data_IF_218004966019
#
_entry.id   IF_218004966019
#
_cell.length_a   1.000
_cell.length_b   1.000
_cell.length_c   1.000
_cell.angle_alpha   90.00
_cell.angle_beta   90.00
_cell.angle_gamma   90.00
#
_symmetry.space_group_name_H-M   'P 1'
#
loop_
_entity.id
_entity.type
_entity.pdbx_description
1 polymer ?
#
# COMPACT_ATOMS: atom_id res chain seq x y z
N UNK A 1 -19.38 -3.83 15.25
CA UNK A 1 -21.19 -2.94 15.27
C UNK A 1 -20.38 -1.46 14.99
N UNK A 2 -20.18 -0.37 14.16
CA UNK A 2 -19.94 1.07 14.04
C UNK A 2 -21.15 1.66 14.29
N UNK A 3 -21.40 3.07 15.22
CA UNK A 3 -22.39 3.37 15.24
C UNK A 3 -22.40 5.19 15.68
N UNK A 4 -23.35 5.70 15.05
CA UNK A 4 -23.44 7.35 15.66
C UNK A 4 -24.49 7.44 16.10
N UNK A 5 -24.62 8.36 17.67
CA UNK A 5 -25.86 8.98 18.00
C UNK A 5 -26.01 10.44 17.76
N UNK A 6 -26.52 11.20 17.43
CA UNK A 6 -26.88 12.18 17.09
C UNK A 6 -27.94 12.80 17.74
N UNK A 7 -27.53 13.38 19.25
CA UNK A 7 -28.19 14.45 19.67
C UNK A 7 -27.86 15.70 20.15
N UNK A 8 -28.67 16.51 21.09
CA UNK A 8 -28.10 17.98 21.06
C UNK A 8 -27.13 17.95 22.64
N UNK A 9 -27.87 17.13 23.50
CA UNK A 9 -26.96 16.93 24.28
C UNK A 9 -27.03 15.58 24.95
N UNK A 10 -25.59 14.56 24.67
CA UNK A 10 -25.45 13.36 25.17
C UNK A 10 -24.04 12.97 25.16
N UNK A 11 -23.83 11.84 25.79
CA UNK A 11 -22.37 11.56 26.12
C UNK A 11 -22.47 10.09 25.72
N UNK A 12 -21.33 9.68 25.13
CA UNK A 12 -20.72 8.67 24.56
C UNK A 12 -19.38 8.14 25.40
N UNK A 13 -19.22 6.65 25.73
CA UNK A 13 -17.85 6.32 26.07
C UNK A 13 -17.89 4.84 26.96
N UNK A 14 -16.97 4.67 27.57
CA UNK A 14 -16.80 3.37 28.48
C UNK A 14 -16.07 4.64 29.80
N UNK A 15 -15.79 3.22 30.94
CA UNK A 15 -15.00 3.55 31.94
C UNK A 15 -13.58 4.11 31.54
N UNK A 16 -12.73 4.34 30.60
CA UNK A 16 -11.88 4.27 30.12
C UNK A 16 -11.18 5.63 29.53
N UNK A 17 -12.44 5.58 28.30
CA UNK A 17 -12.50 7.11 27.15
C UNK A 17 -13.74 7.47 26.95
N UNK A 18 -13.98 8.98 26.92
CA UNK A 18 -15.07 8.94 26.32
C UNK A 18 -14.80 9.84 25.04
N UNK A 19 -15.94 9.64 24.47
CA UNK A 19 -16.04 9.97 22.43
C UNK A 19 -16.66 11.10 22.33
N UNK A 20 -16.08 11.53 20.89
CA UNK A 20 -17.80 12.70 20.69
C UNK A 20 -19.05 12.40 20.32
N UNK A 21 -19.47 12.88 20.71
CA UNK A 21 -20.93 11.63 20.41
C UNK A 21 -21.18 12.47 18.49
N UNK A 22 -20.44 13.47 18.36
CA UNK A 22 -21.38 14.25 17.35
C UNK A 22 -20.21 13.08 16.16
N UNK A 23 -19.40 12.54 16.08
CA UNK A 23 -18.86 11.56 15.59
C UNK A 23 -19.33 10.27 15.37
N UNK A 24 -19.15 8.99 14.74
CA UNK A 24 -19.40 7.69 14.47
C UNK A 24 -17.90 7.24 15.56
N UNK A 25 -18.77 6.15 16.04
CA UNK A 25 -17.31 5.39 17.05
C UNK A 25 -17.40 3.74 16.38
N UNK A 26 -16.50 3.04 16.63
CA UNK A 26 -16.61 1.16 16.42
C UNK A 26 -16.92 0.65 17.81
N UNK A 27 -17.36 -0.07 18.26
CA UNK A 27 -17.32 -0.65 19.46
C UNK A 27 -16.34 -1.98 19.23
N UNK A 28 -15.41 -1.42 20.48
CA UNK A 28 -14.63 -2.37 20.92
C UNK A 28 -14.91 -3.57 21.84
N UNK A 29 -14.38 -4.51 22.06
CA UNK A 29 -14.17 -5.52 23.00
C UNK A 29 -14.48 -5.08 24.60
N UNK A 30 -14.26 -3.97 24.40
CA UNK A 30 -14.95 -3.68 26.36
C UNK A 30 -15.72 -3.00 26.09
N UNK A 31 -16.93 -3.00 24.96
CA UNK A 31 -18.11 -2.45 25.66
C UNK A 31 -18.09 -1.06 25.32
N UNK A 32 -18.97 0.08 24.41
CA UNK A 32 -19.63 0.89 24.72
C UNK A 32 -21.12 1.66 24.95
N UNK A 33 -21.05 2.72 26.13
CA UNK A 33 -22.33 2.94 26.03
C UNK A 33 -22.57 4.39 26.06
N UNK A 34 -24.04 4.47 25.36
CA UNK A 34 -24.13 6.12 24.89
C UNK A 34 -25.57 6.43 26.48
N UNK A 35 -25.74 7.76 26.63
CA UNK A 35 -26.92 8.40 27.48
C UNK A 35 -27.03 10.06 26.82
N UNK A 36 -28.09 10.15 26.75
CA UNK A 36 -28.77 11.42 26.27
C UNK A 36 -30.09 12.02 26.64
N UNK A 37 -30.30 12.92 27.04
CA UNK A 37 -31.41 13.68 27.23
C UNK A 37 -32.39 13.90 26.10
N UNK A 38 -33.50 13.98 25.83
CA UNK A 38 -34.85 13.83 25.25
C UNK A 38 -34.81 13.07 24.08
N UNK A 39 -34.44 13.88 22.17
CA UNK A 39 -34.49 13.20 21.27
C UNK A 39 -32.92 12.72 20.62
N UNK A 40 -32.66 11.77 19.98
CA UNK A 40 -31.45 11.26 19.65
C UNK A 40 -32.08 10.42 18.35
N UNK A 41 -30.95 10.73 17.39
CA UNK A 41 -31.09 9.51 16.01
C UNK A 41 -30.12 8.80 16.15
N UNK A 42 -29.82 7.01 16.50
CA UNK A 42 -28.43 6.54 16.51
C UNK A 42 -28.57 5.80 14.92
N UNK A 43 -27.38 5.49 14.25
CA UNK A 43 -26.40 5.27 13.31
C UNK A 43 -26.13 4.13 13.06
N UNK A 44 -26.23 2.88 12.71
CA UNK A 44 -26.00 1.38 13.24
C UNK A 44 -25.18 0.92 11.49
N UNK A 45 -24.05 0.65 11.64
CA UNK A 45 -23.98 -0.67 10.87
C UNK A 45 -23.23 -1.59 11.79
N UNK A 46 -24.22 -2.47 11.53
CA UNK A 46 -23.70 -4.32 11.99
C UNK A 46 -23.52 -4.82 11.20
N UNK A 47 -22.15 -5.44 11.52
CA UNK A 47 -21.51 -6.41 10.36
C UNK A 47 -21.18 -7.80 10.98
N UNK A 48 -21.56 -8.74 10.96
CA UNK A 48 -20.76 -10.12 11.50
C UNK A 48 -19.58 -10.48 11.57
N UNK A 49 -18.97 -10.52 12.64
CA UNK A 49 -17.32 -10.74 12.85
C UNK A 49 -16.81 -11.49 11.91
N UNK A 50 -17.36 -12.94 11.31
CA UNK A 50 -16.61 -13.61 10.91
C UNK A 50 -16.69 -13.42 9.02
N UNK A 51 -18.00 -12.71 8.91
CA UNK A 51 -17.55 -12.44 7.52
C UNK A 51 -17.15 -11.46 7.19
N UNK A 52 -16.82 -10.08 8.33
CA UNK A 52 -15.87 -8.81 7.75
C UNK A 52 -14.56 -9.29 7.80
N UNK A 53 -13.92 -10.27 8.88
CA UNK A 53 -12.78 -11.24 9.37
C UNK A 53 -12.63 -11.71 7.82
N UNK A 54 -13.33 -12.72 7.22
CA UNK A 54 -12.88 -13.47 6.32
C UNK A 54 -12.50 -12.25 5.07
N UNK A 55 -13.46 -11.19 4.81
CA UNK A 55 -13.17 -10.21 4.01
C UNK A 55 -11.94 -9.72 3.62
N UNK A 56 -11.43 -9.42 5.31
CA UNK A 56 -10.05 -8.30 5.68
C UNK A 56 -9.10 -9.21 4.81
N UNK A 57 -8.91 -10.37 5.50
CA UNK A 57 -7.77 -11.43 5.52
C UNK A 57 -7.84 -11.76 3.62
N UNK A 58 -8.87 -11.85 2.86
CA UNK A 58 -8.71 -11.75 1.91
C UNK A 58 -8.00 -10.72 0.60
N UNK A 59 -8.28 -9.82 1.31
CA UNK A 59 -7.89 -8.29 1.10
C UNK A 59 -6.71 -8.12 1.58
N UNK A 60 -6.19 -8.05 2.70
CA UNK A 60 -4.90 -7.93 3.34
C UNK A 60 -4.25 -9.46 2.28
N UNK A 61 -4.05 -9.98 2.31
CA UNK A 61 -3.68 -11.65 1.84
C UNK A 61 -2.78 -12.42 3.51
N UNK A 62 -3.14 -11.37 4.86
CA UNK A 62 -2.89 -12.53 6.00
C UNK A 62 -3.63 -12.89 6.57
N UNK A 63 -3.64 -14.85 6.04
CA UNK A 63 -4.82 -15.60 6.08
C UNK A 63 -4.92 -16.05 7.62
N UNK A 64 -3.91 -15.62 8.31
CA UNK A 64 -3.68 -15.73 9.89
C UNK A 64 -4.55 -13.91 10.77
N UNK A 65 -5.14 -13.37 10.08
CA UNK A 65 -5.66 -12.15 10.42
C UNK A 65 -6.98 -12.44 11.21
N UNK A 66 -6.95 -11.61 12.67
CA UNK A 66 -7.91 -11.93 13.47
C UNK A 66 -8.08 -10.27 13.85
N UNK A 67 -9.82 -10.22 12.95
CA UNK A 67 -10.02 -8.60 13.03
C UNK A 67 -10.36 -8.33 14.68
N UNK A 68 -9.96 -7.00 14.64
CA UNK A 68 -10.08 -6.21 16.49
C UNK A 68 -10.11 -4.79 15.71
N UNK A 69 -11.15 -3.85 16.21
CA UNK A 69 -10.80 -2.60 16.43
C UNK A 69 -9.91 -2.25 17.76
N UNK A 70 -8.46 -1.35 17.34
CA UNK A 70 -7.89 -0.97 18.08
C UNK A 70 -8.17 0.37 18.53
N UNK A 71 -8.67 1.12 18.36
CA UNK A 71 -9.70 2.45 18.55
C UNK A 71 -10.99 2.32 18.38
N UNK A 72 -11.69 2.81 19.35
CA UNK A 72 -13.06 3.02 18.93
C UNK A 72 -12.97 4.25 18.17
N UNK A 73 -12.71 5.35 18.42
CA UNK A 73 -12.76 6.81 17.46
C UNK A 73 -12.54 6.42 15.93
N UNK A 74 -12.79 7.14 14.93
CA UNK A 74 -12.47 6.94 13.27
C UNK A 74 -11.05 7.85 13.15
N UNK A 75 -10.11 7.51 12.49
CA UNK A 75 -9.02 7.42 12.35
C UNK A 75 -8.51 9.37 12.00
N UNK A 76 -9.82 9.73 11.15
CA UNK A 76 -9.74 11.29 11.31
C UNK A 76 -11.23 11.64 10.75
N UNK A 77 -11.37 12.81 11.62
CA UNK A 77 -12.96 13.52 10.77
C UNK A 77 -13.21 13.88 9.21
N UNK A 78 -12.44 13.34 8.30
CA UNK A 78 -12.38 13.05 6.51
C UNK A 78 -13.29 11.52 7.08
N UNK A 79 -12.62 10.67 7.52
CA UNK A 79 -12.85 9.37 7.57
C UNK A 79 -14.00 8.70 8.28
N UNK A 80 -14.54 9.93 9.50
CA UNK A 80 -15.74 9.81 9.67
C UNK A 80 -16.72 9.94 9.08
N UNK A 81 -16.45 11.66 7.72
CA UNK A 81 -17.68 12.14 6.89
C UNK A 81 -17.96 10.86 5.77
N UNK A 82 -16.36 9.77 5.16
CA UNK A 82 -16.77 9.16 4.52
C UNK A 82 -17.88 8.03 5.00
N UNK A 83 -17.71 7.35 6.23
CA UNK A 83 -18.40 6.65 6.81
C UNK A 83 -19.85 6.67 6.43
N UNK A 84 -20.06 7.96 6.85
CA UNK A 84 -21.22 8.41 6.96
C UNK A 84 -22.00 8.64 5.15
N UNK A 85 -21.42 8.88 4.80
CA UNK A 85 -21.60 8.89 3.28
C UNK A 85 -22.35 7.73 2.99
N UNK A 86 -21.34 6.24 2.89
CA UNK A 86 -21.46 5.20 3.06
C UNK A 86 -22.33 4.60 3.89
N UNK A 87 -22.92 4.51 4.82
CA UNK A 87 -24.14 4.58 5.52
C UNK A 87 -25.69 5.40 4.66
N UNK A 88 -25.20 6.48 4.44
CA UNK A 88 -26.46 7.23 3.81
C UNK A 88 -26.79 6.27 2.65
N UNK A 89 -25.81 6.29 1.90
CA UNK A 89 -26.26 5.76 0.46
C UNK A 89 -26.61 3.79 1.02
N UNK A 90 -25.97 3.21 1.85
CA UNK A 90 -26.22 1.53 1.99
C UNK A 90 -27.57 1.51 2.62
N UNK A 91 -28.07 2.50 3.68
CA UNK A 91 -29.75 2.66 3.65
C UNK A 91 -30.64 2.77 2.91
N UNK A 92 -29.95 3.89 1.80
CA UNK A 92 -30.92 4.02 1.32
C UNK A 92 -31.59 3.41 -0.25
N UNK A 93 -30.39 2.62 -0.58
CA UNK A 93 -29.98 1.78 -1.56
C UNK A 93 -30.82 -0.20 -0.62
N UNK A 94 -30.67 -0.15 0.85
CA UNK A 94 -31.37 -1.40 1.31
C UNK A 94 -32.82 -0.84 1.38
N UNK A 95 -33.29 0.26 1.39
CA UNK A 95 -34.66 0.25 1.81
C UNK A 95 -35.45 0.37 0.40
N UNK A 96 -35.00 0.26 -0.69
CA UNK A 96 -34.87 0.75 -2.41
C UNK A 96 -35.16 -1.19 -2.55
N UNK A 97 -34.35 -1.72 -2.33
CA UNK A 97 -33.92 -2.83 -2.98
C UNK A 97 -35.31 -3.82 -2.01
N UNK A 98 -35.29 -3.59 -0.74
CA UNK A 98 -36.93 -4.23 -0.20
C UNK A 98 -37.98 -3.81 -0.31
N UNK A 99 -38.16 -3.47 -1.08
CA UNK A 99 -39.45 -2.55 -1.70
C UNK A 99 -39.62 -3.30 -3.51
N UNK A 100 -38.73 -4.07 -3.81
CA UNK A 100 -38.62 -4.89 -4.81
C UNK A 100 -38.85 -6.42 -4.98
N UNK A 101 -39.94 -7.14 -5.60
CA UNK A 101 -39.62 -8.50 -5.18
C UNK A 101 -38.42 -9.18 -5.80
N UNK A 102 -37.44 -8.74 -6.46
CA UNK A 102 -36.81 -9.42 -7.60
C UNK A 102 -35.56 -8.95 -7.03
N UNK A 103 -34.68 -8.95 -6.10
CA UNK A 103 -33.32 -8.91 -5.45
C UNK A 103 -32.80 -10.02 -5.10
N UNK A 104 -31.69 -10.49 -6.59
CA UNK A 104 -30.87 -11.49 -6.50
C UNK A 104 -29.54 -11.02 -5.38
N UNK A 105 -29.52 -11.97 -3.92
CA UNK A 105 -28.70 -11.33 -3.01
C UNK A 105 -27.28 -11.07 -3.90
N UNK A 106 -26.59 -10.52 -4.67
CA UNK A 106 -25.52 -10.19 -5.40
C UNK A 106 -26.11 -9.04 -4.73
N UNK A 107 -26.70 -8.50 -4.63
CA UNK A 107 -26.63 -7.07 -4.47
C UNK A 107 -26.84 -6.57 -3.20
N UNK A 108 -27.59 -7.11 -2.26
CA UNK A 108 -27.26 -7.72 -0.67
C UNK A 108 -25.61 -8.04 -0.39
N UNK A 109 -25.43 -8.81 -1.14
CA UNK A 109 -23.95 -9.03 -1.16
C UNK A 109 -22.52 -8.20 -1.22
N UNK A 110 -23.21 -6.92 -2.24
CA UNK A 110 -22.51 -5.78 -2.87
C UNK A 110 -22.38 -4.99 -1.62
N UNK A 111 -23.90 -4.84 -1.43
CA UNK A 111 -23.95 -3.61 -0.12
C UNK A 111 -23.46 -4.18 0.95
N UNK A 112 -22.83 -5.32 1.58
CA UNK A 112 -22.45 -5.85 2.90
C UNK A 112 -21.15 -5.21 2.22
N UNK A 113 -20.64 -5.96 1.56
CA UNK A 113 -18.74 -5.35 0.69
C UNK A 113 -18.92 -4.24 1.32
N UNK A 114 -19.54 -3.19 0.73
CA UNK A 114 -19.01 -1.76 0.66
C UNK A 114 -19.61 -1.25 2.37
N UNK A 115 -20.16 -1.67 3.22
CA UNK A 115 -20.17 -1.62 4.65
C UNK A 115 -19.07 -2.10 5.07
N UNK A 116 -18.55 -3.14 4.92
CA UNK A 116 -17.34 -3.54 5.78
C UNK A 116 -16.49 -2.78 5.49
N UNK A 117 -15.96 -2.74 4.08
CA UNK A 117 -15.49 -1.38 2.89
C UNK A 117 -14.74 -0.39 4.32
N UNK A 118 -16.28 -0.08 3.81
CA UNK A 118 -15.88 1.63 4.33
C UNK A 118 -16.03 1.48 5.78
N UNK A 119 -15.86 0.45 6.65
CA UNK A 119 -16.27 0.44 8.17
C UNK A 119 -14.63 0.07 8.56
N UNK A 120 -14.18 -0.74 7.82
CA UNK A 120 -13.01 -1.09 7.67
C UNK A 120 -11.54 -0.25 7.79
N UNK A 121 -11.84 0.97 6.76
CA UNK A 121 -11.36 2.19 6.00
C UNK A 121 -11.15 3.48 7.12
N UNK A 122 -12.28 3.31 7.90
CA UNK A 122 -12.77 4.87 8.93
C UNK A 122 -11.78 4.49 9.90
N UNK A 123 -12.24 3.06 11.25
CA UNK A 123 -11.58 2.58 12.27
C UNK A 123 -10.76 2.17 12.30
N UNK A 124 -9.72 2.48 13.08
CA UNK A 124 -8.44 1.94 13.71
C UNK A 124 -8.78 0.18 14.28
N UNK A 125 -8.07 -0.56 12.85
CA UNK A 125 -8.35 -2.07 13.11
C UNK A 125 -7.15 -2.59 12.84
N UNK A 126 -6.68 -4.14 13.29
CA UNK A 126 -5.65 -5.09 13.03
C UNK A 126 -5.45 -4.81 11.40
N UNK A 127 -7.20 -4.83 10.47
CA UNK A 127 -6.54 -4.77 9.02
C UNK A 127 -5.86 -3.71 8.35
N UNK A 128 -5.50 -2.45 9.23
CA UNK A 128 -4.60 -2.02 8.46
C UNK A 128 -3.48 -2.33 8.46
N UNK A 129 -2.84 -2.94 10.05
CA UNK A 129 -1.63 -3.00 10.36
C UNK A 129 -1.27 -3.92 9.29
N UNK A 130 -2.53 -4.98 8.92
CA UNK A 130 -2.06 -6.14 8.24
C UNK A 130 -1.76 -5.91 6.51
N UNK A 131 -2.73 -4.84 6.58
CA UNK A 131 -2.17 -4.37 4.89
C UNK A 131 -0.90 -3.80 4.75
N UNK A 132 -0.65 -2.80 5.58
CA UNK A 132 0.88 -2.79 5.58
C UNK A 132 2.01 -3.70 5.90
N UNK A 133 2.07 -4.55 6.79
CA UNK A 133 2.61 -5.75 6.94
C UNK A 133 2.35 -5.95 5.28
N UNK A 134 1.47 -6.46 4.66
CA UNK A 134 0.64 -7.05 3.33
C UNK A 134 2.01 -5.85 2.41
N UNK A 135 2.23 -4.72 2.37
CA UNK A 135 2.61 -4.00 1.46
C UNK A 135 4.15 -4.51 1.53
N UNK A 136 4.69 -4.24 2.94
CA UNK A 136 5.77 -4.52 3.10
C UNK A 136 6.66 -5.78 2.45
N UNK A 137 5.88 -6.86 3.24
CA UNK A 137 5.92 -8.19 2.74
C UNK A 137 5.76 -8.80 1.44
N UNK A 138 5.15 -8.24 0.66
CA UNK A 138 4.77 -8.47 -0.71
C UNK A 138 5.97 -8.64 -1.58
N UNK A 139 6.72 -9.12 -2.51
CA UNK A 139 7.45 -9.16 -3.24
C UNK A 139 7.10 -8.41 -4.37
N UNK A 140 7.90 -7.48 -4.43
CA UNK A 140 7.61 -6.64 -5.63
C UNK A 140 6.91 -7.12 -7.03
N UNK A 141 5.89 -6.60 -7.78
CA UNK A 141 5.26 -7.35 -8.88
C UNK A 141 5.88 -7.66 -9.73
N UNK A 142 5.20 -8.82 -10.05
CA UNK A 142 5.83 -9.91 -10.91
C UNK A 142 6.95 -9.29 -12.32
N UNK A 143 6.07 -7.96 -12.71
CA UNK A 143 6.34 -7.66 -13.50
C UNK A 143 7.88 -6.94 -13.23
N UNK A 144 7.93 -6.50 -12.30
CA UNK A 144 9.27 -5.50 -11.56
C UNK A 144 10.49 -6.72 -11.55
N UNK A 145 9.87 -7.42 -10.92
CA UNK A 145 10.88 -8.84 -10.86
C UNK A 145 11.16 -9.31 -12.17
N UNK A 146 10.69 -9.42 -12.84
CA UNK A 146 11.24 -10.17 -14.35
C UNK A 146 12.18 -9.04 -14.92
N UNK A 147 11.81 -7.47 -14.54
CA UNK A 147 12.46 -6.21 -15.40
C UNK A 147 14.15 -6.10 -14.74
N UNK A 148 14.03 -6.36 -13.08
CA UNK A 148 15.29 -6.64 -12.43
C UNK A 148 15.92 -7.79 -13.07
N UNK A 149 15.16 -8.77 -13.00
CA UNK A 149 16.31 -10.14 -13.24
C UNK A 149 16.85 -10.15 -14.65
N UNK A 150 16.09 -9.45 -15.92
CA UNK A 150 16.56 -8.62 -16.88
C UNK A 150 17.62 -8.51 -16.97
N UNK A 151 17.84 -6.86 -16.26
CA UNK A 151 18.43 -5.81 -16.20
C UNK A 151 19.71 -6.71 -15.59
N UNK A 152 19.48 -7.60 -14.30
CA UNK A 152 21.00 -8.50 -13.87
C UNK A 152 22.20 -8.85 -14.55
N UNK A 153 21.03 -10.02 -15.09
CA UNK A 153 21.03 -10.85 -16.52
C UNK A 153 22.10 -10.25 -17.61
N UNK A 154 21.69 -8.86 -18.39
CA UNK A 154 22.31 -8.23 -19.50
C UNK A 154 22.89 -6.81 -18.51
N UNK A 155 23.24 -6.45 -18.04
CA UNK A 155 23.51 -5.11 -17.36
C UNK A 155 25.12 -4.47 -18.28
N UNK A 156 25.86 -5.76 -18.97
CA UNK A 156 26.76 -5.38 -19.58
C UNK A 156 26.50 -5.48 -21.31
N UNK A 157 25.19 -5.80 -21.32
CA UNK A 157 24.84 -6.10 -22.64
C UNK A 157 24.13 -4.64 -22.90
N UNK A 158 24.19 -3.48 -24.31
CA UNK A 158 23.48 -2.84 -25.05
C UNK A 158 22.06 -2.42 -24.64
N UNK A 159 21.31 -3.04 -23.35
CA UNK A 159 19.64 -2.97 -23.43
C UNK A 159 19.17 -1.71 -23.36
N UNK A 160 18.05 -1.31 -24.01
CA UNK A 160 17.36 -0.46 -24.05
C UNK A 160 16.30 -0.52 -23.11
N UNK A 161 15.38 0.25 -22.54
CA UNK A 161 14.38 0.64 -21.85
C UNK A 161 13.29 -0.37 -22.38
N UNK A 162 13.56 0.03 -23.64
CA UNK A 162 12.05 -1.08 -24.38
C UNK A 162 12.66 -2.96 -24.24
N UNK A 163 13.73 -3.03 -24.25
CA UNK A 163 14.03 -4.46 -24.19
C UNK A 163 13.55 -5.25 -22.66
N UNK A 164 13.72 -4.20 -21.48
CA UNK A 164 14.00 -4.38 -20.16
C UNK A 164 12.28 -4.76 -20.09
N UNK A 165 11.39 -3.56 -20.88
CA UNK A 165 9.64 -3.36 -20.84
C UNK A 165 8.99 -4.99 -21.18
N UNK A 166 9.61 -5.23 -22.57
CA UNK A 166 9.35 -6.64 -23.67
C UNK A 166 9.68 -7.81 -22.43
N UNK A 167 10.94 -7.79 -21.80
CA UNK A 167 10.86 -8.82 -20.97
C UNK A 167 10.03 -9.01 -19.87
N UNK A 168 9.86 -7.95 -19.34
CA UNK A 168 8.79 -7.12 -18.02
C UNK A 168 7.60 -7.89 -18.96
N UNK A 169 7.09 -7.63 -19.60
CA UNK A 169 5.47 -8.13 -20.47
C UNK A 169 4.71 -7.04 -19.96
N UNK A 170 5.11 -5.36 -20.34
CA UNK A 170 4.48 -4.67 -20.34
C UNK A 170 4.77 -3.10 -21.35
N UNK A 171 4.65 -2.02 -21.69
CA UNK A 171 5.08 -0.59 -22.06
C UNK A 171 5.95 -0.25 -21.37
N UNK A 172 6.15 0.46 -21.90
CA UNK A 172 7.93 1.36 -21.53
C UNK A 172 7.01 2.45 -20.51
N UNK A 173 5.89 2.66 -20.50
CA UNK A 173 5.28 4.00 -19.70
C UNK A 173 4.65 2.59 -18.15
N UNK A 174 4.35 1.63 -18.60
CA UNK A 174 4.42 0.83 -17.23
C UNK A 174 5.26 0.56 -16.57
N UNK A 175 6.19 0.17 -17.09
CA UNK A 175 7.65 -0.03 -16.63
C UNK A 175 8.27 1.19 -15.73
N UNK A 176 8.14 2.42 -16.29
CA UNK A 176 8.34 3.46 -15.91
C UNK A 176 7.29 3.73 -14.28
N UNK A 177 6.26 3.35 -14.79
CA UNK A 177 5.45 3.66 -13.59
C UNK A 177 5.26 2.66 -12.26
N UNK A 178 5.51 1.49 -12.81
CA UNK A 178 6.00 0.10 -11.86
C UNK A 178 7.14 0.27 -11.37
N UNK A 179 8.66 0.51 -11.78
CA UNK A 179 9.61 1.14 -11.10
C UNK A 179 9.59 2.22 -9.98
N UNK A 180 8.75 3.04 -10.38
CA UNK A 180 8.88 4.54 -9.37
C UNK A 180 7.85 4.05 -7.92
N UNK A 181 6.57 3.41 -8.41
CA UNK A 181 6.13 2.90 -7.42
C UNK A 181 6.97 1.89 -6.45
N UNK A 182 7.35 0.84 -7.21
CA UNK A 182 7.88 -0.40 -6.45
C UNK A 182 9.47 -0.18 -5.41
N UNK A 183 10.35 1.11 -6.65
CA UNK A 183 11.72 1.40 -5.61
C UNK A 183 11.61 2.44 -5.98
N UNK A 184 10.82 3.25 -6.43
CA UNK A 184 11.34 5.01 -5.94
C UNK A 184 12.29 5.67 -6.64
N UNK A 185 12.49 4.87 -8.00
CA UNK A 185 13.67 4.96 -9.33
C UNK A 185 13.19 4.51 -10.10
N UNK A 186 14.18 5.49 -11.30
CA UNK A 186 13.05 4.74 -12.82
C UNK A 186 14.40 3.36 -13.62
N UNK A 187 13.99 2.72 -14.49
CA UNK A 187 14.69 1.55 -14.71
C UNK A 187 15.61 2.15 -15.39
N UNK A 188 16.27 3.10 -16.04
CA UNK A 188 17.41 3.58 -16.17
C UNK A 188 18.84 3.67 -15.24
N UNK A 189 17.69 4.08 -13.47
CA UNK A 189 18.67 4.67 -12.76
C UNK A 189 19.13 3.25 -12.06
N UNK A 190 18.41 1.83 -12.11
CA UNK A 190 18.37 0.50 -11.34
C UNK A 190 19.53 0.06 -12.69
N UNK A 191 19.70 0.07 -13.85
CA UNK A 191 20.50 -0.51 -14.84
C UNK A 191 21.87 0.33 -14.47
N UNK A 192 22.13 0.97 -14.08
CA UNK A 192 23.45 2.36 -13.89
C UNK A 192 23.91 1.53 -12.70
N UNK A 193 22.95 1.52 -11.86
CA UNK A 193 23.60 1.19 -10.58
C UNK A 193 24.10 -0.29 -10.61
N UNK A 194 23.50 -1.03 -11.09
CA UNK A 194 23.77 -2.36 -11.14
C UNK A 194 25.13 -2.47 -12.11
N UNK A 195 25.10 -1.98 -13.19
CA UNK A 195 26.19 -1.41 -13.59
C UNK A 195 27.59 -0.70 -12.86
N UNK A 196 26.90 -0.19 -12.20
CA UNK A 196 28.12 0.90 -11.28
C UNK A 196 28.79 -0.35 -10.40
N UNK A 197 27.73 -1.07 -9.72
CA UNK A 197 28.46 -1.92 -9.09
C UNK A 197 29.29 -3.17 -9.37
N UNK A 198 28.90 -3.67 -10.56
CA UNK A 198 29.57 -4.74 -11.47
C UNK A 198 31.53 -3.87 -11.54
N UNK A 199 31.58 -2.52 -11.95
CA UNK A 199 32.50 -2.19 -12.71
C UNK A 199 33.60 -1.81 -10.99
N UNK A 200 32.75 -1.57 -9.83
CA UNK A 200 33.60 -1.41 -8.90
C UNK A 200 33.59 -2.35 -8.70
N UNK A 201 33.49 -3.66 -8.72
CA UNK A 201 33.67 -4.85 -7.98
C UNK A 201 35.21 -5.55 -8.97
N UNK A 202 34.91 -4.87 -10.66
CA UNK A 202 36.03 -5.39 -11.40
C UNK A 202 37.31 -4.52 -10.84
N UNK A 203 36.92 -3.52 -10.37
CA UNK A 203 38.44 -2.39 -10.21
C UNK A 203 39.03 -3.07 -8.83
N UNK A 204 37.98 -3.48 -8.03
CA UNK A 204 38.14 -3.95 -6.65
C UNK A 204 38.92 -5.09 -6.69
N UNK A 205 39.36 -6.22 -7.85
CA UNK A 205 39.89 -7.41 -7.79
C UNK A 205 40.94 -6.63 -8.90
N UNK A 206 41.40 -5.42 -9.17
CA UNK A 206 42.56 -5.04 -9.88
C UNK A 206 42.55 -5.21 -11.47
N UNK A 207 41.64 -4.79 -11.86
CA UNK A 207 41.21 -5.02 -13.32
C UNK A 207 42.16 -4.00 -14.10
N UNK A 208 42.29 -4.15 -15.39
CA UNK A 208 43.81 -3.79 -15.66
C UNK A 208 43.75 -2.39 -16.76
N UNK A 209 42.61 -1.50 -16.29
CA UNK A 209 41.78 -0.17 -16.57
C UNK A 209 40.79 0.66 -16.71
N UNK A 210 40.65 1.75 -15.77
CA UNK A 210 39.45 1.84 -15.39
C UNK A 210 38.34 2.31 -16.70
N UNK A 211 39.23 2.83 -17.83
CA UNK A 211 38.12 2.91 -19.39
C UNK A 211 37.89 1.61 -19.84
N UNK A 212 38.91 0.59 -19.47
CA UNK A 212 38.01 -0.40 -19.93
C UNK A 212 37.11 -1.16 -19.52
N UNK A 213 36.97 -1.11 -18.32
CA UNK A 213 35.92 -1.62 -17.29
C UNK A 213 34.67 -0.71 -17.53
N UNK A 214 34.65 0.79 -17.50
CA UNK A 214 33.78 1.45 -18.23
C UNK A 214 33.11 1.06 -19.22
N UNK A 215 33.69 0.93 -20.12
CA UNK A 215 33.49 0.21 -22.03
C UNK A 215 32.70 -1.01 -21.44
N UNK A 216 33.18 -2.00 -20.81
CA UNK A 216 32.27 -3.22 -20.58
C UNK A 216 31.70 -3.28 -19.54
N UNK A 217 31.44 -2.46 -19.00
CA UNK A 217 29.67 -2.14 -18.27
C UNK A 217 29.00 -0.93 -18.78
N UNK A 218 29.63 -1.08 -19.89
CA UNK A 218 28.35 -0.17 -20.92
C UNK A 218 28.20 1.40 -21.09
N UNK A 219 29.28 1.86 -20.32
CA UNK A 219 29.40 2.83 -19.88
C UNK A 219 30.28 3.87 -21.53
N UNK A 220 29.65 4.61 -21.92
CA UNK A 220 30.71 5.42 -23.49
C UNK A 220 30.94 6.63 -23.53
N UNK A 221 31.47 7.12 -21.76
CA UNK A 221 31.68 7.83 -21.64
C UNK A 221 32.59 8.04 -20.17
N UNK A 222 34.17 7.85 -20.34
CA UNK A 222 35.05 7.46 -19.18
C UNK A 222 34.58 8.84 -18.48
N UNK A 223 34.31 10.11 -18.36
CA UNK A 223 34.14 11.21 -17.69
C UNK A 223 32.61 10.96 -16.97
N UNK A 224 31.54 10.58 -17.81
CA UNK A 224 30.06 10.31 -17.07
C UNK A 224 30.37 9.09 -16.25
N UNK A 225 31.47 8.17 -16.28
CA UNK A 225 31.56 6.80 -15.80
C UNK A 225 31.86 7.37 -14.10
N UNK A 226 32.90 8.43 -14.20
CA UNK A 226 33.79 8.67 -13.29
C UNK A 226 32.97 9.50 -12.38
N UNK A 227 32.30 10.52 -13.03
CA UNK A 227 30.95 11.06 -12.20
C UNK A 227 30.08 10.45 -11.39
N UNK A 228 29.82 9.74 -12.39
CA UNK A 228 28.66 8.86 -11.22
C UNK A 228 29.14 7.82 -10.83
N UNK A 229 29.87 7.36 -10.85
CA UNK A 229 31.25 6.32 -9.62
C UNK A 229 31.34 7.40 -7.90
N UNK A 230 31.65 8.58 -8.88
CA UNK A 230 32.02 9.11 -7.40
C UNK A 230 30.70 9.94 -6.69
N UNK A 231 29.84 10.12 -6.98
CA UNK A 231 27.83 10.24 -6.60
C UNK A 231 28.10 9.06 -6.07
N UNK A 232 28.14 7.67 -6.47
CA UNK A 232 27.85 6.44 -5.70
C UNK A 232 29.07 6.68 -4.38
N UNK A 233 29.86 6.14 -4.51
CA UNK A 233 30.70 5.39 -3.67
C UNK A 233 31.63 6.90 -2.83
N UNK A 234 31.43 7.97 -3.17
CA UNK A 234 32.54 9.06 -2.40
C UNK A 234 33.82 9.64 -3.36
N UNK A 235 34.38 8.29 -3.98
CA UNK A 235 35.47 8.87 -4.38
C UNK A 235 35.96 8.24 -6.15
N UNK A 236 36.69 8.49 -6.46
CA UNK A 236 36.98 8.45 -8.06
C UNK A 236 37.22 6.90 -8.14
N UNK A 237 36.84 6.18 -9.28
CA UNK A 237 37.31 4.85 -10.00
C UNK A 237 38.78 4.73 -9.35
N UNK A 238 39.52 5.38 -9.60
CA UNK A 238 41.16 5.64 -9.47
C UNK A 238 41.80 5.52 -8.01
N UNK A 239 41.18 5.99 -7.05
CA UNK A 239 41.27 5.51 -5.92
C UNK A 239 40.74 4.14 -5.53
N UNK A 240 40.08 3.71 -6.15
CA UNK A 240 39.63 2.49 -5.56
C UNK A 240 40.30 0.98 -6.41
N UNK A 241 40.82 1.56 -7.50
CA UNK A 241 42.16 0.87 -8.10
C UNK A 241 43.39 0.70 -7.61
N UNK A 242 43.99 1.99 -6.60
CA UNK A 242 44.88 2.42 -6.02
C UNK A 242 45.05 1.11 -4.36
N UNK A 243 43.89 1.56 -3.82
CA UNK A 243 43.68 0.72 -2.50
C UNK A 243 43.50 -1.09 -2.86
N UNK A 244 43.23 -1.25 -4.37
CA UNK A 244 43.77 -2.82 -4.32
C UNK A 244 45.01 -3.23 -4.40
#
# INVERSE_FOLDING_TARGET
MACRVVTADGWVGNDHEDLDPSLPWLSTDRGMRARWVGRAQVRALVLDRREAEHTARRISGDDRLVLRATEAPPTSVAAARQWERAYRYIRESSVAAATEENGDGVWEAELHRHATLATLSAFSTTFQEALERAAQTRPAPATVRRAIAFIEAHAQEPITVDDIATAARISTRGLQYAFRRSREMSPTEYLRSVRLAGAHDDIAHGASGIATVARRWGFGSPSRFAAYYRRRYGHAPAETLRDT
#
